data_IF_799742611694
#
_entry.id   IF_799742611694
#
_cell.length_a   1.000
_cell.length_b   1.000
_cell.length_c   1.000
_cell.angle_alpha   90.00
_cell.angle_beta   90.00
_cell.angle_gamma   90.00
#
_symmetry.space_group_name_H-M   'P 1'
#
loop_
_entity.id
_entity.type
_entity.pdbx_description
1 polymer ?
#
# COMPACT_ATOMS: atom_id res chain seq x y z
N UNK A 1 -5.95 -8.24 62.36
CA UNK A 1 -5.66 -7.55 61.48
C UNK A 1 -5.73 -8.44 60.04
N UNK A 2 -7.33 -7.54 59.05
CA UNK A 2 -7.74 -7.81 58.14
C UNK A 2 -7.08 -7.91 57.13
N UNK A 3 -7.06 -9.37 56.38
CA UNK A 3 -6.45 -9.45 54.98
C UNK A 3 -7.04 -8.26 54.27
N UNK A 4 -7.40 -7.39 54.30
CA UNK A 4 -8.06 -6.45 53.33
C UNK A 4 -6.97 -6.03 52.26
N UNK A 5 -5.89 -7.25 51.81
CA UNK A 5 -4.67 -6.34 50.94
C UNK A 5 -4.89 -7.50 49.99
N UNK A 6 -5.04 -6.38 48.73
CA UNK A 6 -5.08 -7.24 47.31
C UNK A 6 -5.97 -7.77 46.63
N UNK A 7 -7.08 -7.24 46.75
CA UNK A 7 -8.19 -7.63 45.96
C UNK A 7 -8.64 -6.72 45.09
N UNK A 8 -7.61 -5.49 44.79
CA UNK A 8 -8.42 -4.70 43.18
C UNK A 8 -8.89 -5.79 42.12
N UNK A 9 -9.91 -5.57 41.65
CA UNK A 9 -10.72 -6.70 41.10
C UNK A 9 -9.46 -6.90 40.13
N UNK A 10 -9.71 -8.74 39.21
CA UNK A 10 -8.33 -8.62 38.24
C UNK A 10 -9.39 -8.28 37.14
N UNK A 11 -10.61 -8.31 37.20
CA UNK A 11 -11.35 -7.58 35.86
C UNK A 11 -10.76 -5.83 35.95
N UNK A 12 -10.99 -5.13 37.28
CA UNK A 12 -10.26 -3.69 37.20
C UNK A 12 -9.54 -3.37 37.09
N UNK A 13 -8.37 -4.25 36.87
CA UNK A 13 -6.80 -4.38 36.61
C UNK A 13 -7.04 -4.57 35.24
N UNK A 14 -7.39 -5.84 34.43
CA UNK A 14 -7.66 -5.62 33.28
C UNK A 14 -8.39 -4.65 32.29
N UNK A 15 -9.55 -3.77 32.62
CA UNK A 15 -9.90 -2.40 32.26
C UNK A 15 -9.09 -1.76 32.61
N UNK A 16 -8.21 -1.59 33.36
CA UNK A 16 -7.57 -0.42 33.40
C UNK A 16 -6.01 -0.69 32.32
N UNK A 17 -5.55 -2.11 32.26
CA UNK A 17 -4.77 -2.59 30.85
C UNK A 17 -4.96 -1.88 29.78
N UNK A 18 -6.63 -2.48 29.45
CA UNK A 18 -7.12 -1.75 28.19
C UNK A 18 -6.96 -0.64 27.92
N UNK A 19 -7.27 0.21 29.37
CA UNK A 19 -7.60 2.05 29.27
C UNK A 19 -6.23 2.35 29.03
N UNK A 20 -4.88 2.15 29.21
CA UNK A 20 -3.55 2.26 29.12
C UNK A 20 -3.31 1.84 28.02
N UNK A 21 -3.73 0.70 26.95
CA UNK A 21 -3.11 0.35 25.44
C UNK A 21 -4.27 1.39 25.06
N UNK A 22 -5.14 1.58 25.08
CA UNK A 22 -5.78 2.97 24.42
C UNK A 22 -5.55 4.15 24.36
N UNK A 23 -5.46 4.72 25.38
CA UNK A 23 -4.81 5.82 25.79
C UNK A 23 -3.02 5.89 24.97
N UNK A 24 -2.26 5.14 24.69
CA UNK A 24 -0.89 5.26 24.26
C UNK A 24 -1.16 4.87 22.87
N UNK A 25 -2.08 4.39 22.28
CA UNK A 25 -2.20 4.45 20.45
C UNK A 25 -2.72 5.93 20.24
N UNK A 26 -4.00 6.40 21.42
CA UNK A 26 -4.46 7.33 21.20
C UNK A 26 -3.52 8.56 20.80
N UNK A 27 -2.61 8.85 22.04
CA UNK A 27 -1.28 9.26 21.98
C UNK A 27 -0.22 9.12 21.14
N UNK A 28 -0.15 7.84 20.12
CA UNK A 28 0.71 8.04 19.02
C UNK A 28 -0.13 8.54 17.91
N UNK A 29 -1.39 8.34 17.53
CA UNK A 29 -2.21 8.96 16.97
C UNK A 29 -2.26 10.62 16.64
N UNK A 30 -2.42 11.00 17.67
CA UNK A 30 -2.30 12.29 17.77
C UNK A 30 -0.82 13.36 17.68
N UNK A 31 0.33 12.14 18.10
CA UNK A 31 1.61 13.04 17.52
C UNK A 31 1.85 12.40 16.22
N UNK A 32 1.25 11.25 15.45
CA UNK A 32 1.49 10.94 13.95
C UNK A 32 0.34 12.39 13.15
N UNK A 33 -0.76 12.92 13.28
CA UNK A 33 -1.35 13.78 13.16
C UNK A 33 -0.66 15.75 13.32
N UNK A 34 -0.13 15.57 14.10
CA UNK A 34 0.80 16.72 14.81
C UNK A 34 2.54 17.12 13.54
N UNK A 35 2.64 15.72 13.54
CA UNK A 35 3.66 15.66 12.99
C UNK A 35 3.59 16.04 11.55
N UNK A 36 2.03 15.62 11.08
CA UNK A 36 1.46 15.40 9.23
C UNK A 36 1.16 17.13 9.45
N UNK A 37 0.28 17.54 10.45
CA UNK A 37 0.29 19.10 9.86
C UNK A 37 1.33 20.07 10.24
N UNK A 38 2.22 19.59 10.68
CA UNK A 38 4.14 20.45 10.87
C UNK A 38 4.01 20.23 9.35
N UNK A 39 4.51 19.56 8.89
CA UNK A 39 4.76 18.73 7.45
C UNK A 39 4.04 19.88 6.35
N UNK A 40 2.77 19.47 6.77
CA UNK A 40 1.40 20.92 5.98
C UNK A 40 2.31 21.94 5.64
N UNK A 41 2.20 22.93 7.32
CA UNK A 41 2.36 24.54 7.57
C UNK A 41 3.79 24.56 6.62
N UNK A 42 4.70 23.79 6.75
CA UNK A 42 6.25 23.86 6.37
C UNK A 42 6.11 23.98 4.76
N UNK A 43 5.34 22.93 4.09
CA UNK A 43 5.15 23.11 2.62
C UNK A 43 3.77 21.96 2.17
N UNK A 44 2.80 23.36 2.19
CA UNK A 44 1.46 22.53 1.82
C UNK A 44 1.53 21.88 0.12
N UNK A 45 2.27 22.05 -0.73
CA UNK A 45 2.10 21.89 -2.22
C UNK A 45 2.84 20.10 -1.75
N UNK A 46 3.92 19.99 -1.56
CA UNK A 46 4.57 19.26 -1.78
C UNK A 46 3.87 18.16 -0.54
N UNK A 47 3.23 18.76 0.74
CA UNK A 47 2.57 17.95 1.77
C UNK A 47 1.81 16.50 0.77
N UNK A 48 0.78 17.66 0.06
CA UNK A 48 -0.90 17.39 -0.43
C UNK A 48 -0.45 16.21 -1.57
N UNK A 49 0.56 16.74 -2.48
CA UNK A 49 1.35 15.84 -3.44
C UNK A 49 1.87 14.32 -2.94
N UNK A 50 2.70 14.62 -1.66
CA UNK A 50 3.44 13.02 -1.08
C UNK A 50 2.19 12.67 -0.67
N UNK A 51 0.86 13.24 0.33
CA UNK A 51 -0.18 12.25 0.16
C UNK A 51 -1.53 11.66 -0.36
N UNK A 52 -1.57 12.10 -1.82
CA UNK A 52 -2.02 11.75 -2.63
C UNK A 52 -1.51 10.25 -3.07
N UNK A 53 -0.12 10.78 -3.46
CA UNK A 53 0.10 9.88 -3.81
C UNK A 53 0.38 8.20 -2.93
N UNK A 54 0.84 8.72 -1.19
CA UNK A 54 0.56 7.62 -0.48
C UNK A 54 -0.99 7.07 -0.35
N UNK A 55 -1.77 7.71 -0.90
CA UNK A 55 -3.60 7.27 -0.87
C UNK A 55 -3.76 6.47 -2.36
N UNK A 56 -2.74 6.56 -3.08
CA UNK A 56 -2.89 6.11 -4.51
C UNK A 56 -2.06 5.22 -4.30
N UNK A 57 -1.42 4.66 -3.62
CA UNK A 57 -0.29 3.71 -3.21
C UNK A 57 -1.15 2.78 -2.70
N UNK A 58 -1.95 2.83 -1.72
CA UNK A 58 -2.34 2.38 -0.74
C UNK A 58 -3.67 1.65 -1.55
N UNK A 59 -4.49 2.37 -2.40
CA UNK A 59 -5.49 2.02 -3.10
C UNK A 59 -5.09 1.37 -4.00
N UNK A 60 -3.98 1.33 -4.78
CA UNK A 60 -3.40 0.00 -6.20
C UNK A 60 -2.70 -0.98 -5.10
N UNK A 61 -2.55 -0.84 -3.85
CA UNK A 61 -2.22 -2.44 -3.10
C UNK A 61 -3.70 -3.33 -3.05
N UNK A 62 -4.51 -2.55 -2.64
CA UNK A 62 -5.26 -2.93 -2.05
C UNK A 62 -6.40 -3.71 -3.70
N UNK A 63 -6.31 -2.83 -4.74
CA UNK A 63 -7.19 -3.24 -6.11
C UNK A 63 -6.06 -4.44 -6.35
N UNK A 64 -4.70 -4.22 -6.54
CA UNK A 64 -4.13 -5.13 -7.11
C UNK A 64 -4.24 -6.38 -6.58
N UNK A 65 -4.92 -6.78 -5.47
CA UNK A 65 -5.25 -7.89 -4.78
C UNK A 65 -6.87 -8.23 -5.44
N UNK A 66 -7.65 -7.47 -6.29
CA UNK A 66 -9.03 -7.78 -6.39
C UNK A 66 -9.32 -7.31 -7.95
N UNK A 67 -8.24 -6.49 -8.89
CA UNK A 67 -8.32 -6.31 -10.24
C UNK A 67 -7.26 -6.48 -10.79
N UNK A 68 -7.26 -7.46 -11.70
CA UNK A 68 -5.89 -7.93 -12.46
C UNK A 68 -6.18 -6.62 -13.56
N UNK A 69 -6.38 -5.36 -13.66
CA UNK A 69 -6.52 -4.79 -14.51
C UNK A 69 -4.95 -3.74 -14.38
N UNK A 70 -3.98 -3.89 -14.73
CA UNK A 70 -2.60 -2.65 -14.69
C UNK A 70 -3.73 -1.33 -15.16
N UNK A 71 -3.97 -0.25 -14.60
CA UNK A 71 -4.37 1.02 -15.40
C UNK A 71 -2.94 1.23 -15.51
N UNK A 72 -2.84 1.57 -17.15
CA UNK A 72 -2.00 2.12 -17.66
C UNK A 72 -1.36 3.16 -16.97
N UNK A 73 -0.21 2.81 -16.21
CA UNK A 73 0.70 4.30 -15.73
C UNK A 73 1.07 5.42 -16.62
N UNK A 74 0.66 6.29 -16.32
CA UNK A 74 0.53 7.99 -16.82
C UNK A 74 1.90 7.95 -17.58
N UNK A 75 2.74 7.51 -16.89
CA UNK A 75 4.34 7.22 -17.68
C UNK A 75 4.54 6.34 -19.01
N UNK A 76 4.12 5.51 -18.97
CA UNK A 76 3.71 4.45 -20.19
C UNK A 76 3.05 5.16 -21.39
N UNK A 77 2.51 6.92 -20.80
CA UNK A 77 1.67 7.68 -22.22
C UNK A 77 3.56 8.83 -22.88
N UNK A 78 4.05 8.35 -22.08
CA UNK A 78 4.99 9.59 -22.06
C UNK A 78 6.17 8.69 -23.29
N UNK A 79 6.93 9.69 -24.06
CA UNK A 79 7.88 8.55 -25.07
C UNK A 79 9.09 8.24 -24.40
N UNK A 80 9.73 9.15 -23.35
CA UNK A 80 10.90 8.63 -22.50
C UNK A 80 10.46 7.44 -21.37
N UNK A 81 9.55 6.94 -21.79
CA UNK A 81 9.69 5.48 -21.15
C UNK A 81 10.06 4.35 -21.48
N UNK A 82 10.07 4.78 -23.06
CA UNK A 82 10.28 3.56 -24.17
C UNK A 82 11.85 3.89 -24.57
N UNK A 83 12.39 4.71 -23.66
CA UNK A 83 14.16 4.82 -23.67
C UNK A 83 14.43 3.92 -22.09
N UNK A 84 13.75 3.29 -21.64
CA UNK A 84 14.35 2.51 -20.12
C UNK A 84 15.15 1.10 -21.01
N UNK A 85 16.04 1.01 -20.13
CA UNK A 85 16.78 -0.06 -20.81
C UNK A 85 16.32 -2.03 -20.78
N UNK A 86 15.42 -1.81 -19.99
CA UNK A 86 14.57 -2.82 -19.86
C UNK A 86 13.68 -3.26 -21.14
N UNK A 87 13.29 -1.99 -21.86
CA UNK A 87 12.35 -2.04 -23.28
C UNK A 87 12.65 -3.13 -23.72
N UNK A 88 14.20 -3.56 -24.36
CA UNK A 88 14.67 -4.21 -25.13
C UNK A 88 14.33 -5.33 -24.94
N UNK A 89 14.45 -5.74 -23.69
CA UNK A 89 14.12 -7.47 -23.75
C UNK A 89 12.30 -7.76 -23.22
N UNK A 90 11.74 -6.60 -22.79
CA UNK A 90 10.50 -6.60 -22.56
C UNK A 90 9.94 -6.85 -23.92
N UNK A 91 10.64 -6.10 -25.28
CA UNK A 91 9.76 -6.49 -26.44
C UNK A 91 10.00 -7.36 -27.17
N UNK A 92 11.24 -8.15 -26.73
CA UNK A 92 11.37 -9.58 -27.46
C UNK A 92 10.81 -10.94 -26.64
N UNK A 93 10.61 -10.33 -25.66
CA UNK A 93 9.87 -11.16 -24.23
C UNK A 93 8.51 -11.32 -24.87
N UNK A 94 7.57 -10.25 -25.45
CA UNK A 94 6.31 -9.93 -26.12
C UNK A 94 6.30 -10.64 -27.35
N UNK A 95 6.63 -10.57 -28.40
CA UNK A 95 7.15 -10.99 -29.98
C UNK A 95 7.55 -12.65 -29.46
N UNK A 96 8.17 -13.07 -28.50
CA UNK A 96 8.26 -14.58 -28.35
C UNK A 96 7.12 -15.40 -27.79
N UNK A 97 6.28 -14.55 -26.99
CA UNK A 97 4.81 -14.75 -26.88
C UNK A 97 4.11 -14.91 -27.87
N UNK A 98 3.97 -14.26 -28.31
CA UNK A 98 2.92 -13.48 -29.41
C UNK A 98 3.22 -15.33 -30.72
N UNK A 99 4.78 -15.07 -30.83
CA UNK A 99 5.07 -16.65 -31.56
C UNK A 99 4.34 -17.68 -30.67
N UNK A 100 4.76 -18.29 -29.41
CA UNK A 100 4.38 -19.24 -29.19
C UNK A 100 2.52 -19.62 -28.66
N UNK A 101 1.81 -18.65 -28.45
CA UNK A 101 0.84 -18.36 -28.23
C UNK A 101 -0.19 -18.77 -29.99
N UNK A 102 0.43 -17.94 -30.98
CA UNK A 102 0.27 -18.30 -32.42
C UNK A 102 0.76 -20.19 -32.74
N UNK A 103 1.68 -20.51 -32.45
CA UNK A 103 2.02 -21.54 -32.71
C UNK A 103 1.16 -22.80 -31.83
N UNK A 104 0.77 -22.58 -30.60
CA UNK A 104 -0.05 -23.22 -29.82
C UNK A 104 -1.73 -23.13 -30.31
N UNK A 105 -1.99 -21.98 -31.16
CA UNK A 105 -3.18 -21.81 -31.57
C UNK A 105 -3.43 -23.08 -32.53
N UNK A 106 -2.46 -22.67 -33.60
CA UNK A 106 -2.57 -23.83 -34.81
C UNK A 106 -2.18 -25.20 -34.37
N UNK A 107 -1.36 -25.80 -33.69
CA UNK A 107 -1.68 -26.91 -33.15
C UNK A 107 -2.85 -27.41 -32.53
N UNK A 108 -3.68 -26.61 -31.50
CA UNK A 108 -4.73 -26.87 -31.26
C UNK A 108 -6.01 -27.25 -32.34
N UNK A 109 -5.76 -26.72 -33.54
CA UNK A 109 -6.73 -26.68 -34.47
C UNK A 109 -6.03 -28.09 -35.33
N UNK A 110 -4.98 -28.51 -34.92
CA UNK A 110 -4.69 -30.01 -36.07
C UNK A 110 -4.67 -31.06 -35.54
N UNK A 111 -5.28 -30.95 -34.35
CA UNK A 111 -4.80 -32.20 -33.39
C UNK A 111 -6.89 -32.33 -33.24
#
# INVERSE_FOLDING_TARGET
>A
YDNKTISMDVNELQALDQKTKQTTEDIAQIKNKIRDYNRYIENPPAFVNHWLNSQSKLSSNQSNQFDNTPSLPDDERSSEFFNKPWIQEYVHRYIFNIIENKSNELKKFLI
#
